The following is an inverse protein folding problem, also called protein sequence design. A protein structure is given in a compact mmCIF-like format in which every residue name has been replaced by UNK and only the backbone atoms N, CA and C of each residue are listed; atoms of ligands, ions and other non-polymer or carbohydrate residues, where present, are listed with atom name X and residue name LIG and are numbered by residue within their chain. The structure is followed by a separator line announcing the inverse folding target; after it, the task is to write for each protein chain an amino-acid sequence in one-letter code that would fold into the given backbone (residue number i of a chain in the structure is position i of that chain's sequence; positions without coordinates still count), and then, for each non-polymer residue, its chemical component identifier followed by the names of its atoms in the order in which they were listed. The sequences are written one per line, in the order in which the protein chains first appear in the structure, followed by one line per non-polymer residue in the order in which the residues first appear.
data_IF_221587635434
#
_entry.id   IF_221587635434
#
_cell.length_a   1.000
_cell.length_b   1.000
_cell.length_c   1.000
_cell.angle_alpha   90.00
_cell.angle_beta   90.00
_cell.angle_gamma   90.00
#
_symmetry.space_group_name_H-M   'P 1'
#
loop_
_entity.id
_entity.type
_entity.pdbx_description
1 polymer ?
#
# COMPACT_ATOMS: atom_id res chain seq x y z
N UNK A 1 14.27 -1.77 18.80
CA UNK A 1 14.25 -1.60 17.38
C UNK A 1 13.22 -0.50 16.97
N UNK A 2 13.54 0.34 16.56
CA UNK A 2 12.56 0.95 15.61
C UNK A 2 12.24 0.99 14.53
N UNK A 3 11.65 0.32 13.96
CA UNK A 3 11.13 0.07 12.44
C UNK A 3 10.58 1.55 12.47
N UNK A 4 10.99 2.19 10.70
CA UNK A 4 10.79 2.97 10.55
C UNK A 4 8.99 3.06 10.35
N UNK A 5 8.67 4.40 11.14
CA UNK A 5 7.05 4.64 10.53
C UNK A 5 6.60 4.36 9.15
N UNK A 6 6.06 3.73 9.31
CA UNK A 6 4.76 3.26 8.23
C UNK A 6 3.83 4.06 7.84
N UNK A 7 4.28 4.94 6.87
CA UNK A 7 3.38 6.35 6.45
C UNK A 7 1.93 6.15 4.94
N UNK A 8 2.61 4.77 4.42
CA UNK A 8 1.18 4.90 3.61
C UNK A 8 1.49 3.09 3.34
N UNK A 9 -0.19 2.62 3.26
CA UNK A 9 -0.62 1.19 2.74
C UNK A 9 -1.24 1.20 1.17
N UNK A 10 -0.49 0.23 0.57
CA UNK A 10 -1.42 0.16 -0.71
C UNK A 10 -2.33 -1.09 -0.48
N UNK A 11 -3.03 -1.21 -1.38
CA UNK A 11 -3.78 -2.49 -1.25
C UNK A 11 -3.85 -2.29 -2.82
N UNK A 12 -3.13 -3.53 -3.73
CA UNK A 12 -2.76 -3.94 -5.01
C UNK A 12 -3.49 -5.25 -5.13
N UNK A 13 -4.80 -5.23 -5.94
CA UNK A 13 -4.94 -6.63 -6.47
C UNK A 13 -4.14 -7.21 -7.73
N UNK A 14 -3.05 -8.09 -7.47
CA UNK A 14 -2.36 -8.97 -8.38
C UNK A 14 -1.97 -10.42 -8.20
N UNK A 15 -2.01 -11.00 -9.50
CA UNK A 15 -2.55 -12.31 -10.06
C UNK A 15 -3.65 -12.69 -9.44
N UNK A 16 -4.75 -12.31 -9.21
CA UNK A 16 -5.84 -12.45 -8.54
C UNK A 16 -6.13 -12.65 -6.88
N UNK A 17 -4.90 -12.14 -6.51
CA UNK A 17 -4.82 -12.23 -4.97
C UNK A 17 -4.52 -10.37 -4.17
N UNK A 18 -5.98 -9.99 -3.28
CA UNK A 18 -5.31 -8.56 -2.81
C UNK A 18 -4.13 -8.83 -1.87
N UNK A 19 -3.54 -8.01 -2.42
CA UNK A 19 -1.97 -7.83 -1.77
C UNK A 19 -1.82 -6.89 -1.10
N UNK A 20 -1.50 -6.44 0.65
CA UNK A 20 -1.37 -5.44 1.28
C UNK A 20 -0.11 -5.09 1.55
N UNK A 21 0.66 -3.50 0.99
CA UNK A 21 2.28 -3.35 1.25
C UNK A 21 1.96 -2.12 2.04
N UNK A 22 3.25 -2.08 3.47
CA UNK A 22 3.29 -1.34 3.79
C UNK A 22 4.71 -0.21 3.47
N UNK A 23 4.37 0.84 3.89
CA UNK A 23 5.57 1.86 2.83
C UNK A 23 6.23 3.10 3.93
N UNK A 24 6.94 3.51 4.12
CA UNK A 24 7.69 4.74 4.93
C UNK A 24 7.20 5.70 4.14
N UNK A 25 7.81 6.93 5.03
CA UNK A 25 7.05 7.92 4.31
C UNK A 25 8.06 8.36 3.05
N UNK A 26 9.35 7.78 2.92
CA UNK A 26 9.64 7.98 1.48
C UNK A 26 9.52 6.82 0.62
N UNK A 27 8.38 6.23 0.50
CA UNK A 27 7.94 5.10 -0.03
C UNK A 27 8.57 3.79 -0.28
N UNK A 28 9.47 3.60 0.50
CA UNK A 28 10.68 2.73 0.61
C UNK A 28 9.54 1.07 1.23
N UNK A 29 9.23 0.16 0.56
CA UNK A 29 8.66 -1.02 1.16
C UNK A 29 9.00 -1.65 3.05
N UNK A 30 8.42 -2.13 3.73
CA UNK A 30 8.62 -1.45 5.15
C UNK A 30 8.42 -3.35 5.40
N UNK A 31 7.06 -4.06 4.79
CA UNK A 31 6.69 -5.00 4.85
C UNK A 31 4.88 -5.26 4.12
N UNK A 32 4.99 -6.35 3.85
CA UNK A 32 3.56 -7.07 3.23
C UNK A 32 2.79 -7.07 4.65
N UNK A 33 1.47 -7.25 4.42
CA UNK A 33 0.62 -7.64 5.33
C UNK A 33 0.01 -8.33 4.69
N UNK A 34 -0.52 -9.40 5.36
CA UNK A 34 -1.72 -10.45 5.00
C UNK A 34 -3.08 -9.74 4.70
N UNK A 35 -3.86 -9.90 3.58
CA UNK A 35 -4.61 -9.04 2.98
C UNK A 35 -6.13 -9.50 4.07
N UNK A 36 -5.77 -10.91 4.96
CA UNK A 36 -6.93 -11.47 5.67
C UNK A 36 -6.88 -11.44 7.32
N UNK A 37 -6.01 -10.59 7.43
CA UNK A 37 -5.73 -9.66 8.74
C UNK A 37 -6.90 -8.74 9.06
N UNK A 38 -7.37 -8.87 10.22
CA UNK A 38 -8.59 -8.12 10.98
C UNK A 38 -7.95 -7.27 11.19
N UNK A 39 -6.84 -6.45 11.33
CA UNK A 39 -6.11 -5.52 11.55
C UNK A 39 -6.24 -4.34 10.00
N UNK A 40 -6.66 -4.18 8.80
CA UNK A 40 -6.63 -3.43 8.17
C UNK A 40 -7.90 -2.90 8.06
N UNK A 41 -8.80 -3.42 8.47
CA UNK A 41 -10.04 -2.59 8.29
C UNK A 41 -9.69 -1.56 9.15
N UNK A 42 -9.53 -2.33 10.81
CA UNK A 42 -9.35 -1.26 12.12
C UNK A 42 -8.22 0.54 11.30
N UNK A 43 -7.32 -0.58 11.13
CA UNK A 43 -5.97 0.63 10.46
C UNK A 43 -6.56 1.98 9.71
N UNK A 44 -7.75 1.03 8.99
CA UNK A 44 -8.24 2.24 7.32
C UNK A 44 -9.16 2.87 7.89
N UNK A 45 -9.71 2.43 9.01
CA UNK A 45 -11.09 3.00 9.41
C UNK A 45 -10.91 4.92 9.73
N UNK A 46 -11.61 5.50 9.04
CA UNK A 46 -12.17 7.10 8.47
C UNK A 46 -10.61 7.22 7.57
N UNK A 47 -9.92 6.12 7.26
CA UNK A 47 -8.94 6.72 5.83
C UNK A 47 -9.51 6.71 4.87
N UNK A 48 -9.50 7.83 3.75
CA UNK A 48 -9.87 7.68 2.26
C UNK A 48 -9.00 7.60 1.32
N UNK A 49 -8.98 6.49 0.68
CA UNK A 49 -7.92 5.80 -0.12
C UNK A 49 -8.27 7.01 -1.56
N UNK A 50 -6.47 7.35 -1.80
CA UNK A 50 -6.38 8.10 -3.08
C UNK A 50 -5.84 6.77 -4.13
N UNK A 51 -7.17 7.21 -5.18
CA UNK A 51 -7.08 6.12 -6.23
C UNK A 51 -5.83 6.09 -7.20
N UNK A 52 -5.41 5.02 -7.60
CA UNK A 52 -4.17 4.52 -8.50
C UNK A 52 -2.68 5.51 -7.69
N UNK A 53 -2.21 4.29 -7.50
CA UNK A 53 -0.71 4.68 -7.00
C UNK A 53 0.27 4.64 -8.75
N UNK A 54 0.03 6.01 -8.82
CA UNK A 54 0.23 6.68 -9.97
C UNK A 54 2.23 6.08 -10.41
N UNK A 55 2.38 5.74 -11.13
CA UNK A 55 3.52 5.02 -11.63
C UNK A 55 5.05 6.07 -11.54
N UNK A 56 4.48 7.21 -11.85
CA UNK A 56 5.53 8.81 -11.31
C UNK A 56 6.17 8.98 -10.03
N UNK A 57 5.06 8.51 -9.20
CA UNK A 57 5.20 8.43 -7.47
C UNK A 57 5.62 6.96 -7.10
N UNK A 58 5.55 5.60 -7.27
CA UNK A 58 5.24 4.45 -6.77
C UNK A 58 6.27 3.64 -8.00
N UNK A 59 6.59 4.21 -9.11
CA UNK A 59 6.96 2.92 -10.20
C UNK A 59 8.03 1.91 -9.68
N UNK A 60 8.97 2.74 -8.93
CA UNK A 60 10.07 1.75 -7.94
C UNK A 60 9.75 1.12 -6.89
N UNK A 61 8.67 1.25 -6.47
CA UNK A 61 8.07 0.28 -5.10
C UNK A 61 7.38 -0.20 -5.64
N UNK A 62 6.38 0.14 -6.85
CA UNK A 62 5.20 -1.28 -7.57
C UNK A 62 5.89 -1.78 -9.16
N UNK A 63 7.67 -1.89 -9.10
CA UNK A 63 8.15 -2.56 -9.74
C UNK A 63 8.03 -4.28 -9.67
N UNK A 64 7.00 -4.59 -11.04
CA UNK A 64 6.62 -5.79 -11.51
C UNK A 64 5.19 -6.00 -11.24
N UNK A 65 4.75 -4.87 -10.98
CA UNK A 65 3.34 -5.07 -11.13
C UNK A 65 3.03 -4.14 -12.44
N UNK A 66 1.86 -5.00 -13.14
CA UNK A 66 1.47 -3.79 -14.33
C UNK A 66 0.67 -2.22 -14.34
N UNK A 67 0.81 -1.45 -15.24
CA UNK A 67 -0.06 -0.06 -14.89
C UNK A 67 -1.55 -0.61 -14.26
N UNK A 68 -2.20 -1.24 -15.29
CA UNK A 68 -3.50 -1.91 -14.73
C UNK A 68 -3.29 -2.26 -13.01
N UNK A 69 -2.62 -2.85 -12.89
CA UNK A 69 -2.79 -3.25 -11.28
C UNK A 69 -2.76 -1.75 -10.29
N UNK A 70 -2.04 -1.16 -10.75
CA UNK A 70 -1.07 -0.13 -9.72
C UNK A 70 -2.38 1.29 -10.15
N UNK A 71 -2.93 1.13 -11.28
CA UNK A 71 -4.33 2.09 -11.90
C UNK A 71 -5.36 1.78 -10.64
N UNK A 72 -5.84 0.64 -10.44
CA UNK A 72 -6.63 -0.16 -9.46
C UNK A 72 -6.49 -0.03 -8.03
N UNK A 73 -5.01 0.15 -7.75
CA UNK A 73 -4.64 0.30 -6.65
C UNK A 73 -4.85 1.12 -5.49
N UNK A 74 -5.49 0.76 -4.27
CA UNK A 74 -5.73 2.17 -3.42
C UNK A 74 -4.76 2.54 -2.34
N UNK A 75 -4.34 3.65 -2.43
CA UNK A 75 -3.37 4.32 -1.78
C UNK A 75 -3.94 4.70 -0.57
N UNK A 76 -3.55 4.35 1.05
CA UNK A 76 -4.04 4.78 2.00
C UNK A 76 -2.61 5.57 2.84
N UNK A 77 -3.27 7.30 3.42
CA UNK A 77 -2.18 7.74 3.86
C UNK A 77 -2.36 7.39 5.41
N UNK A 78 -1.61 6.46 6.27
CA UNK A 78 -1.56 6.20 7.72
C UNK A 78 -0.91 7.57 8.37
N UNK A 79 -2.33 8.06 9.55
CA UNK A 79 -1.78 9.09 10.35
C UNK A 79 -0.66 8.26 11.11
N UNK A 80 0.43 8.49 11.78
CA UNK A 80 1.46 8.48 12.24
C UNK A 80 1.49 9.05 13.41
#
# INVERSE_FOLDING_TARGET
MHSPPVKYLILIEAAGAMQARLFDAQRRHVADLDSATEEIPGMLAGLRPAPGADPELWGSALKGHSEAECREAQVYTLPV
#
